data_IF_030634453275
#
_entry.id   IF_030634453275
#
_cell.length_a   1.000
_cell.length_b   1.000
_cell.length_c   1.000
_cell.angle_alpha   90.00
_cell.angle_beta   90.00
_cell.angle_gamma   90.00
#
_symmetry.space_group_name_H-M   'P 1'
#
loop_
_entity.id
_entity.type
_entity.pdbx_description
1 polymer ?
#
# COMPACT_ATOMS: atom_id res chain seq x y z
N UNK A 1 12.33 -32.71 -24.99
CA UNK A 1 11.27 -32.44 -24.11
C UNK A 1 11.25 -33.50 -22.69
N UNK A 2 12.15 -32.84 -21.75
CA UNK A 2 11.43 -34.48 -20.61
C UNK A 2 10.64 -33.26 -19.82
N UNK A 3 9.71 -34.58 -19.98
CA UNK A 3 8.40 -34.25 -18.86
C UNK A 3 8.74 -34.59 -17.16
N UNK A 4 9.04 -32.79 -16.71
CA UNK A 4 9.47 -32.97 -15.32
C UNK A 4 7.71 -33.43 -14.76
N UNK A 5 8.20 -34.44 -14.42
CA UNK A 5 7.45 -35.20 -13.12
C UNK A 5 7.15 -34.07 -12.11
N UNK A 6 5.74 -33.14 -11.72
CA UNK A 6 5.80 -31.87 -10.83
C UNK A 6 5.24 -32.65 -9.44
N UNK A 7 5.83 -33.92 -8.54
CA UNK A 7 5.11 -34.45 -7.49
C UNK A 7 6.57 -33.96 -6.63
N UNK A 8 6.72 -33.24 -5.62
CA UNK A 8 7.01 -32.47 -5.16
C UNK A 8 7.33 -33.96 -4.23
N UNK A 9 8.52 -34.63 -3.91
CA UNK A 9 8.81 -35.54 -2.69
C UNK A 9 9.53 -35.09 -1.86
N UNK A 10 8.69 -34.95 -0.65
CA UNK A 10 9.39 -34.55 0.47
C UNK A 10 10.23 -35.63 1.38
N UNK A 11 10.81 -35.64 2.08
CA UNK A 11 11.75 -36.87 2.67
C UNK A 11 12.97 -36.48 2.94
N UNK A 12 13.65 -37.69 3.76
CA UNK A 12 15.17 -37.73 3.47
C UNK A 12 15.98 -38.88 2.00
N UNK A 13 17.01 -38.15 1.87
CA UNK A 13 17.97 -38.46 1.00
C UNK A 13 19.04 -38.47 1.22
N UNK A 14 20.08 -39.65 0.06
CA UNK A 14 21.17 -39.99 0.39
C UNK A 14 22.06 -39.75 -0.88
N UNK A 15 23.28 -39.40 -0.26
CA UNK A 15 24.38 -38.51 -1.86
C UNK A 15 25.23 -39.73 -1.05
N UNK A 16 25.48 -40.89 -1.57
CA UNK A 16 26.51 -42.24 -1.37
C UNK A 16 27.55 -42.01 -2.36
N UNK A 17 28.70 -42.01 -1.60
CA UNK A 17 30.26 -42.11 -2.40
C UNK A 17 30.05 -43.86 -2.57
N UNK A 18 30.09 -44.38 -3.65
CA UNK A 18 30.27 -45.61 -4.23
C UNK A 18 31.78 -45.92 -4.00
N UNK A 19 32.28 -45.77 -3.77
CA UNK A 19 34.06 -45.53 -3.96
C UNK A 19 34.56 -45.70 -2.02
N UNK A 20 33.79 -44.84 -1.63
CA UNK A 20 34.33 -44.55 0.21
C UNK A 20 32.94 -45.57 0.82
N UNK A 21 31.76 -45.29 0.38
CA UNK A 21 30.72 -46.20 1.36
C UNK A 21 30.61 -44.78 2.31
N UNK A 22 30.90 -43.79 1.97
CA UNK A 22 30.71 -42.54 3.47
C UNK A 22 29.47 -41.84 2.63
N UNK A 23 28.63 -41.47 3.12
CA UNK A 23 27.24 -41.01 2.66
C UNK A 23 26.96 -38.97 3.42
N UNK A 24 26.15 -38.84 2.71
CA UNK A 24 26.06 -37.28 2.47
C UNK A 24 24.15 -37.37 3.39
N UNK A 25 23.64 -36.97 4.06
CA UNK A 25 22.24 -36.98 4.89
C UNK A 25 21.78 -35.54 4.16
N UNK A 26 20.72 -35.71 3.63
CA UNK A 26 19.78 -34.66 3.70
C UNK A 26 18.46 -34.71 3.89
N UNK A 27 17.69 -33.80 4.51
CA UNK A 27 15.97 -33.27 4.11
C UNK A 27 15.49 -32.63 3.05
N UNK A 28 14.60 -32.30 2.55
CA UNK A 28 13.68 -31.61 1.50
C UNK A 28 12.59 -31.79 1.64
N UNK A 29 11.52 -30.66 1.09
CA UNK A 29 10.60 -30.83 0.75
C UNK A 29 10.28 -31.40 -0.94
N UNK A 30 11.49 -31.07 -1.42
CA UNK A 30 11.29 -31.77 -2.96
C UNK A 30 12.90 -31.43 -3.05
N UNK A 31 13.02 -33.46 -2.88
CA UNK A 31 14.18 -34.03 -3.29
C UNK A 31 14.91 -33.74 -4.74
N UNK A 32 14.11 -33.84 -5.37
CA UNK A 32 14.77 -33.71 -6.76
C UNK A 32 15.06 -32.35 -7.23
N UNK A 33 14.65 -31.25 -7.06
CA UNK A 33 15.22 -29.71 -7.19
C UNK A 33 16.29 -29.79 -5.84
N UNK A 34 16.24 -30.21 -4.84
CA UNK A 34 17.92 -30.36 -3.89
C UNK A 34 18.69 -31.21 -4.36
N UNK A 35 18.65 -31.83 -5.06
CA UNK A 35 19.28 -32.84 -5.64
C UNK A 35 19.82 -32.35 -7.05
N UNK A 36 19.20 -31.14 -8.04
CA UNK A 36 19.59 -30.33 -8.99
C UNK A 36 20.66 -29.42 -8.42
N UNK A 37 20.61 -28.56 -7.37
CA UNK A 37 21.22 -27.65 -6.83
C UNK A 37 22.50 -28.72 -6.04
N UNK A 38 22.16 -29.61 -5.37
CA UNK A 38 24.16 -30.60 -4.94
C UNK A 38 24.24 -30.00 -6.46
N UNK A 39 24.05 -31.31 -7.13
CA UNK A 39 24.99 -31.79 -9.04
C UNK A 39 25.37 -30.10 -9.24
N UNK A 40 24.72 -29.07 -9.19
CA UNK A 40 25.40 -27.90 -10.10
C UNK A 40 26.49 -26.91 -9.16
N UNK A 41 26.09 -27.10 -8.05
CA UNK A 41 26.96 -26.51 -6.88
C UNK A 41 28.58 -27.48 -6.87
N UNK A 42 28.37 -28.77 -6.61
CA UNK A 42 29.32 -29.69 -6.65
C UNK A 42 30.11 -29.62 -8.10
N UNK A 43 29.14 -29.48 -9.28
CA UNK A 43 30.33 -29.22 -10.24
C UNK A 43 30.52 -28.19 -10.63
N UNK A 44 30.18 -27.00 -9.98
CA UNK A 44 30.68 -25.52 -10.05
C UNK A 44 31.88 -25.53 -9.15
N UNK A 45 32.09 -26.35 -8.05
CA UNK A 45 33.04 -26.03 -7.11
C UNK A 45 32.41 -25.00 -6.23
N UNK A 46 31.38 -24.66 -6.27
CA UNK A 46 30.42 -23.69 -5.19
C UNK A 46 29.74 -24.75 -3.80
N UNK A 47 30.12 -25.80 -3.41
CA UNK A 47 29.00 -26.50 -2.67
C UNK A 47 29.62 -25.55 -1.75
N UNK A 48 28.90 -25.49 -0.58
CA UNK A 48 28.93 -24.96 0.40
C UNK A 48 29.56 -25.88 1.69
N UNK A 49 29.65 -27.31 1.68
CA UNK A 49 29.55 -28.77 2.06
C UNK A 49 31.29 -28.59 1.35
N UNK A 50 32.46 -28.44 2.17
CA UNK A 50 33.54 -28.36 1.35
C UNK A 50 34.21 -30.06 1.87
N UNK A 51 33.69 -31.44 2.71
CA UNK A 51 34.05 -32.73 2.30
C UNK A 51 33.31 -32.71 1.56
N UNK A 52 32.33 -32.70 0.94
CA UNK A 52 31.35 -33.47 -0.01
C UNK A 52 32.05 -32.76 -1.32
N UNK A 53 32.37 -31.69 -1.45
CA UNK A 53 33.28 -30.88 -2.50
C UNK A 53 34.58 -31.39 -2.74
N UNK A 54 35.22 -31.66 -1.77
CA UNK A 54 36.37 -31.96 -2.10
C UNK A 54 36.31 -33.58 -2.23
N UNK A 55 35.63 -34.51 -1.90
CA UNK A 55 35.15 -35.86 -2.37
C UNK A 55 34.78 -35.93 -4.04
N UNK A 56 33.81 -34.95 -4.12
CA UNK A 56 33.33 -34.82 -5.50
C UNK A 56 34.30 -34.60 -6.60
N UNK A 57 35.41 -33.80 -6.05
CA UNK A 57 36.29 -33.26 -7.05
C UNK A 57 37.42 -34.57 -7.12
N UNK A 58 37.78 -35.46 -5.88
CA UNK A 58 38.62 -36.21 -5.67
C UNK A 58 38.30 -37.75 -6.83
N UNK A 59 36.81 -38.17 -6.73
CA UNK A 59 36.91 -39.41 -7.15
C UNK A 59 35.43 -39.23 -8.42
N UNK A 60 35.23 -37.76 -8.60
CA UNK A 60 34.06 -37.81 -9.92
C UNK A 60 33.08 -38.01 -9.81
N UNK A 61 32.00 -37.22 -10.80
CA UNK A 61 30.13 -37.45 -10.35
C UNK A 61 30.34 -38.90 -10.30
N UNK A 62 30.72 -39.63 -11.44
CA UNK A 62 30.23 -41.27 -10.95
C UNK A 62 30.45 -41.81 -10.20
N UNK A 63 31.47 -41.40 -9.30
CA UNK A 63 31.37 -41.95 -8.15
C UNK A 63 30.34 -42.22 -6.67
N UNK A 64 29.48 -41.37 -7.29
CA UNK A 64 28.17 -40.82 -6.64
C UNK A 64 27.08 -40.89 -6.71
N UNK A 65 25.77 -41.97 -5.94
CA UNK A 65 24.73 -42.05 -6.18
C UNK A 65 23.44 -40.93 -5.55
N UNK A 66 22.81 -41.10 -5.96
CA UNK A 66 21.50 -40.07 -5.43
C UNK A 66 20.44 -41.54 -4.69
N UNK A 67 19.92 -41.08 -3.87
CA UNK A 67 18.83 -41.76 -3.36
C UNK A 67 17.91 -41.84 -2.42
N UNK A 68 16.63 -41.86 -2.35
CA UNK A 68 15.36 -41.18 -1.30
C UNK A 68 15.64 -42.44 -0.51
N UNK A 69 15.93 -41.98 1.13
CA UNK A 69 15.80 -42.91 2.26
C UNK A 69 14.72 -42.78 2.68
N UNK A 70 13.76 -41.98 2.88
CA UNK A 70 12.40 -41.75 3.34
C UNK A 70 11.74 -41.25 2.56
N UNK A 71 10.46 -41.36 1.93
CA UNK A 71 9.36 -40.23 1.94
C UNK A 71 8.08 -40.21 2.14
N UNK A 72 8.05 -38.67 2.87
CA UNK A 72 6.66 -38.58 3.97
C UNK A 72 6.09 -37.78 2.85
N UNK A 73 6.13 -38.09 1.11
CA UNK A 73 4.75 -37.69 0.50
C UNK A 73 3.53 -37.94 1.63
N UNK A 74 3.08 -38.75 2.40
CA UNK A 74 1.86 -39.32 2.95
C UNK A 74 1.59 -38.70 3.92
N UNK A 75 2.58 -37.65 4.41
CA UNK A 75 2.66 -36.69 6.31
C UNK A 75 1.89 -35.66 6.03
N UNK A 76 0.73 -35.85 6.70
CA UNK A 76 0.16 -34.51 6.74
C UNK A 76 1.28 -33.24 6.63
N UNK A 77 0.68 -31.66 5.90
CA UNK A 77 2.05 -30.38 6.29
C UNK A 77 1.89 -30.25 7.19
N UNK A 78 1.53 -29.73 8.40
CA UNK A 78 1.55 -29.72 9.61
C UNK A 78 2.66 -30.72 10.41
N UNK A 79 2.85 -32.26 10.16
CA UNK A 79 3.56 -32.65 11.17
C UNK A 79 5.04 -32.93 10.48
N UNK A 80 4.93 -32.46 9.04
CA UNK A 80 5.90 -32.81 8.07
C UNK A 80 7.30 -32.52 8.62
N UNK A 81 7.37 -31.39 9.59
CA UNK A 81 8.32 -31.08 9.71
C UNK A 81 9.36 -31.35 10.95
N UNK A 82 8.22 -32.29 12.00
CA UNK A 82 9.16 -32.67 13.25
C UNK A 82 9.42 -34.06 12.41
N UNK A 83 8.30 -34.54 11.27
CA UNK A 83 8.74 -35.84 10.79
C UNK A 83 10.07 -36.24 9.95
N UNK A 84 10.00 -34.62 9.11
CA UNK A 84 11.38 -34.36 8.38
C UNK A 84 12.67 -35.03 9.49
N UNK A 85 12.39 -34.29 10.72
CA UNK A 85 14.12 -34.47 11.66
C UNK A 85 13.72 -35.12 12.34
N UNK A 86 13.18 -36.05 13.10
CA UNK A 86 13.30 -37.19 13.44
C UNK A 86 14.04 -38.20 12.13
N UNK A 87 13.43 -38.08 10.94
CA UNK A 87 13.76 -39.29 9.87
C UNK A 87 15.28 -38.85 9.95
N UNK A 88 15.79 -37.32 9.70
CA UNK A 88 17.02 -37.38 9.53
C UNK A 88 18.20 -37.51 10.75
N UNK A 89 17.72 -37.51 11.76
CA UNK A 89 18.37 -38.16 13.48
C UNK A 89 18.49 -39.38 13.19
N UNK A 90 17.08 -40.14 12.85
CA UNK A 90 17.63 -41.86 12.59
C UNK A 90 17.92 -42.30 11.68
N UNK A 91 18.10 -41.60 10.60
CA UNK A 91 18.76 -41.64 9.33
C UNK A 91 20.92 -41.54 9.64
N UNK A 92 20.89 -40.30 10.24
CA UNK A 92 22.24 -39.85 10.89
C UNK A 92 22.61 -41.07 11.89
N UNK A 93 22.23 -41.57 12.37
CA UNK A 93 22.23 -42.47 13.89
C UNK A 93 22.75 -43.89 12.97
N UNK A 94 22.37 -44.23 11.20
CA UNK A 94 22.79 -45.39 11.07
C UNK A 94 23.87 -45.39 10.23
N UNK A 95 24.55 -44.33 10.51
CA UNK A 95 25.63 -44.14 9.54
C UNK A 95 26.94 -43.88 10.39
N UNK A 96 27.83 -44.04 10.22
CA UNK A 96 29.78 -44.22 11.28
C UNK A 96 29.75 -42.92 10.58
N UNK A 97 30.19 -43.27 9.14
CA UNK A 97 30.91 -41.82 8.34
C UNK A 97 29.86 -41.53 7.31
N UNK A 98 29.77 -40.10 7.85
CA UNK A 98 28.70 -38.99 6.73
C UNK A 98 30.24 -37.84 6.72
N UNK A 99 29.31 -36.87 5.20
CA UNK A 99 30.00 -35.67 5.21
C UNK A 99 28.80 -34.49 6.04
N UNK A 100 28.36 -35.06 6.69
CA UNK A 100 27.32 -33.58 7.31
C UNK A 100 28.35 -33.04 8.25
N UNK A 101 28.35 -31.61 8.76
CA UNK A 101 28.95 -30.90 9.06
C UNK A 101 28.41 -30.42 10.75
N UNK A 102 27.11 -31.02 10.30
CA UNK A 102 26.69 -31.08 11.97
C UNK A 102 25.81 -32.58 12.26
N UNK A 103 25.38 -32.15 13.43
CA UNK A 103 24.02 -33.20 14.06
C UNK A 103 23.08 -32.61 12.82
N UNK A 104 21.83 -33.50 12.61
CA UNK A 104 20.78 -33.39 11.98
C UNK A 104 20.10 -31.66 12.16
N UNK A 105 19.64 -31.13 11.41
CA UNK A 105 19.54 -29.61 11.23
C UNK A 105 17.88 -29.40 11.92
N UNK A 106 17.94 -28.90 12.85
CA UNK A 106 16.40 -28.45 12.93
C UNK A 106 16.07 -27.37 12.42
N UNK A 107 15.51 -27.56 11.08
CA UNK A 107 14.82 -26.30 10.78
C UNK A 107 13.56 -26.16 11.11
N UNK A 108 13.48 -24.94 11.34
CA UNK A 108 11.78 -24.33 11.97
C UNK A 108 11.65 -24.44 13.61
N UNK A 109 12.76 -24.43 14.05
CA UNK A 109 12.80 -23.82 15.72
C UNK A 109 12.56 -22.46 15.73
N UNK A 110 12.04 -22.34 16.19
CA UNK A 110 11.69 -20.54 17.05
C UNK A 110 12.37 -20.75 18.04
N UNK A 111 13.33 -19.73 18.25
CA UNK A 111 14.31 -19.65 19.16
C UNK A 111 13.15 -19.48 20.78
N UNK A 112 14.01 -19.92 21.52
CA UNK A 112 13.67 -20.11 22.56
C UNK A 112 13.34 -18.68 23.37
N UNK A 113 12.46 -17.74 23.92
CA UNK A 113 12.52 -16.66 24.87
C UNK A 113 13.56 -15.98 25.62
N UNK A 114 14.79 -17.46 25.78
CA UNK A 114 15.59 -17.58 26.63
C UNK A 114 16.98 -17.10 25.57
N UNK A 115 16.92 -18.00 24.48
CA UNK A 115 18.14 -17.83 22.98
C UNK A 115 17.50 -15.80 22.98
N UNK A 116 16.59 -15.55 22.80
CA UNK A 116 16.17 -14.23 22.56
C UNK A 116 16.81 -13.45 23.00
N UNK A 117 16.27 -13.63 24.28
CA UNK A 117 16.98 -12.70 25.57
C UNK A 117 18.53 -12.89 24.89
N UNK A 118 19.39 -13.62 25.41
CA UNK A 118 20.39 -13.68 25.09
C UNK A 118 21.28 -13.17 23.97
N UNK A 119 20.66 -13.49 22.69
CA UNK A 119 21.30 -13.13 21.67
C UNK A 119 21.05 -11.56 21.34
N UNK A 120 19.57 -10.41 22.29
CA UNK A 120 19.45 -9.49 22.37
C UNK A 120 20.58 -8.58 23.16
N UNK A 121 20.75 -9.54 24.41
CA UNK A 121 21.83 -9.43 25.77
C UNK A 121 23.13 -8.99 24.84
N UNK A 122 23.72 -9.55 23.75
CA UNK A 122 24.71 -9.49 23.34
C UNK A 122 24.77 -8.64 22.03
N UNK A 123 24.03 -8.60 21.89
CA UNK A 123 23.76 -7.51 20.74
C UNK A 123 23.57 -6.36 21.00
N UNK A 124 22.90 -5.54 22.30
CA UNK A 124 22.89 -3.94 22.91
C UNK A 124 23.98 -4.58 23.36
N UNK A 125 24.89 -4.88 24.12
CA UNK A 125 26.36 -5.33 24.28
C UNK A 125 27.30 -4.83 23.48
N UNK A 126 27.52 -5.02 22.11
CA UNK A 126 28.15 -4.68 20.64
C UNK A 126 27.82 -3.33 20.64
N UNK A 127 26.63 -2.84 20.30
CA UNK A 127 25.88 -1.79 20.39
C UNK A 127 25.94 -0.16 21.57
N UNK A 128 26.84 -0.78 22.47
CA UNK A 128 27.60 -0.39 23.57
C UNK A 128 28.75 0.45 23.52
N UNK A 129 29.25 -0.70 22.49
CA UNK A 129 31.01 -0.18 22.28
C UNK A 129 30.86 0.70 21.11
N UNK A 130 31.24 2.19 21.56
CA UNK A 130 31.63 3.05 20.97
C UNK A 130 32.25 2.93 19.44
N UNK A 131 33.42 1.72 18.85
CA UNK A 131 34.04 1.61 18.24
C UNK A 131 33.42 0.96 17.45
N UNK A 132 32.88 -0.19 18.03
CA UNK A 132 31.94 -1.19 16.92
C UNK A 132 30.59 0.18 16.41
N UNK A 133 29.97 0.67 17.29
CA UNK A 133 29.11 1.54 17.03
C UNK A 133 29.54 2.46 15.88
N UNK A 134 30.49 3.61 16.16
CA UNK A 134 31.16 4.42 14.66
C UNK A 134 31.46 3.17 13.59
N UNK A 135 32.25 2.50 13.58
CA UNK A 135 32.59 2.06 12.47
C UNK A 135 31.03 1.31 11.54
N UNK A 136 29.86 0.63 12.37
CA UNK A 136 29.31 0.47 11.71
C UNK A 136 28.45 1.18 11.48
N UNK A 137 27.80 2.38 12.22
CA UNK A 137 27.54 3.85 11.85
C UNK A 137 28.05 4.32 10.27
N UNK A 138 29.25 4.60 9.87
CA UNK A 138 30.13 5.04 9.14
C UNK A 138 29.62 3.77 7.52
N UNK A 139 29.76 2.48 8.09
CA UNK A 139 29.70 1.93 6.78
C UNK A 139 28.29 1.93 6.57
N UNK A 140 27.06 2.02 7.43
CA UNK A 140 25.69 2.52 6.89
C UNK A 140 25.67 3.44 6.13
N UNK A 141 26.59 4.55 6.91
CA UNK A 141 26.41 6.29 6.23
C UNK A 141 27.39 5.82 4.68
N UNK A 142 27.94 5.46 4.45
CA UNK A 142 28.55 4.83 3.43
C UNK A 142 27.98 4.04 2.22
N UNK A 143 26.78 3.14 2.73
CA UNK A 143 26.07 2.89 1.93
C UNK A 143 24.90 3.61 1.35
N UNK A 144 24.33 4.34 2.35
CA UNK A 144 23.57 5.14 1.66
C UNK A 144 23.82 6.94 1.01
N UNK A 145 24.89 6.79 1.41
CA UNK A 145 25.60 7.59 0.36
C UNK A 145 25.41 6.89 -1.27
N UNK A 146 26.00 5.96 -1.78
CA UNK A 146 25.90 5.83 -2.44
C UNK A 146 24.42 5.72 -3.46
N UNK A 147 24.55 6.69 -4.85
CA UNK A 147 22.98 6.72 -5.03
C UNK A 147 22.23 5.94 -5.80
N UNK A 148 23.40 4.75 -6.33
CA UNK A 148 22.73 3.35 -7.46
C UNK A 148 22.09 2.61 -5.59
N UNK A 149 22.73 1.93 -5.10
CA UNK A 149 21.90 2.02 -4.01
C UNK A 149 20.70 2.28 -3.32
N UNK A 150 20.66 3.74 -3.03
CA UNK A 150 19.81 4.59 -3.13
C UNK A 150 18.77 4.66 -3.41
N UNK A 151 19.10 4.44 -5.23
CA UNK A 151 17.96 4.70 -6.18
C UNK A 151 17.19 3.19 -6.50
N UNK A 152 18.05 1.83 -5.96
CA UNK A 152 17.46 0.16 -6.16
C UNK A 152 16.67 0.36 -4.93
N UNK A 153 16.79 1.11 -3.45
CA UNK A 153 16.54 0.94 -2.59
C UNK A 153 14.57 1.56 -2.55
N UNK A 154 15.22 2.62 -2.81
CA UNK A 154 14.10 3.76 -3.24
C UNK A 154 12.28 2.82 -4.14
N UNK A 155 13.36 2.05 -5.36
CA UNK A 155 12.42 1.83 -6.44
C UNK A 155 11.56 0.57 -5.81
N UNK A 156 12.62 -0.50 -4.73
CA UNK A 156 12.36 -1.67 -4.36
C UNK A 156 10.81 -1.42 -2.66
N UNK A 157 11.17 -0.38 -2.85
CA UNK A 157 10.07 0.29 -1.69
C UNK A 157 8.90 0.35 -2.37
N UNK A 158 9.14 1.51 -3.56
CA UNK A 158 8.24 2.07 -4.34
C UNK A 158 6.93 0.59 -5.21
N UNK A 159 7.81 -0.33 -5.48
CA UNK A 159 7.10 -1.28 -6.46
C UNK A 159 6.44 -2.21 -5.02
N UNK A 160 7.34 -2.46 -4.03
CA UNK A 160 6.34 -3.08 -2.81
C UNK A 160 5.43 -1.99 -2.00
N UNK A 161 5.48 -1.15 -2.08
CA UNK A 161 4.58 0.01 -1.83
C UNK A 161 3.43 -0.19 -2.51
N UNK A 162 3.43 -0.42 -3.57
CA UNK A 162 2.60 -0.48 -4.94
C UNK A 162 1.32 -1.78 -4.79
N UNK A 163 1.59 -3.00 -4.04
CA UNK A 163 1.14 -4.39 -4.43
C UNK A 163 -0.65 -3.90 -2.92
N UNK A 164 -1.66 -4.44 -3.58
CA UNK A 164 -2.95 -3.98 -3.06
C UNK A 164 -2.78 -4.65 -1.15
N UNK A 165 -1.79 -5.61 -1.01
CA UNK A 165 -1.91 -6.30 0.41
C UNK A 165 -1.16 -5.40 1.03
N UNK A 166 0.11 -4.71 0.69
CA UNK A 166 1.59 -3.45 0.83
C UNK A 166 0.14 -2.27 1.41
N UNK A 167 -1.12 -2.16 0.36
CA UNK A 167 -1.89 -0.28 0.61
C UNK A 167 -2.55 -0.65 1.69
N UNK A 168 -3.29 -1.76 1.77
CA UNK A 168 -4.21 -2.13 2.92
C UNK A 168 -3.43 -2.74 3.95
N UNK A 169 -2.60 -2.90 4.53
CA UNK A 169 -2.09 -3.19 5.37
C UNK A 169 -1.70 -1.86 6.00
N UNK A 170 -0.74 -0.71 5.19
CA UNK A 170 -0.91 0.50 5.16
C UNK A 170 -1.95 1.56 5.96
N UNK A 171 -3.28 1.21 4.98
CA UNK A 171 -4.20 1.77 5.32
C UNK A 171 -4.98 1.17 6.76
N UNK A 172 -4.81 -0.18 7.03
CA UNK A 172 -5.29 -0.60 8.39
C UNK A 172 -4.33 0.43 9.80
N UNK A 173 -3.00 0.05 9.83
CA UNK A 173 -1.79 0.68 10.14
C UNK A 173 -2.41 1.96 10.69
N UNK A 174 -2.94 2.74 8.90
CA UNK A 174 -2.97 4.36 9.47
C UNK A 174 -4.24 4.23 9.96
N UNK A 175 -5.20 3.60 9.78
CA UNK A 175 -6.58 4.10 10.66
C UNK A 175 -6.36 3.68 12.20
N UNK A 176 -5.46 2.69 12.31
CA UNK A 176 -5.54 2.03 13.96
C UNK A 176 -4.69 3.38 14.34
N UNK A 177 -3.39 4.01 14.20
CA UNK A 177 -2.75 5.19 14.30
C UNK A 177 -3.79 6.54 14.32
N UNK A 178 -4.84 6.65 13.59
CA UNK A 178 -5.39 7.79 13.63
C UNK A 178 -6.99 7.67 14.73
N UNK A 179 -6.72 6.50 15.36
CA UNK A 179 -8.02 6.07 15.76
C UNK A 179 -7.24 6.65 17.34
N UNK A 180 -6.02 6.47 17.67
CA UNK A 180 -5.77 6.55 19.18
C UNK A 180 -5.69 8.21 19.26
N UNK A 181 -6.76 8.83 20.03
CA UNK A 181 -7.17 10.17 20.52
C UNK A 181 -5.67 11.24 20.67
N UNK A 182 -4.46 10.37 21.00
CA UNK A 182 -3.25 11.40 21.30
C UNK A 182 -1.95 11.26 20.33
N UNK A 183 -2.03 10.91 19.50
CA UNK A 183 -1.67 11.12 18.44
C UNK A 183 -2.51 11.66 17.23
N UNK A 184 -4.01 12.23 17.12
CA UNK A 184 -4.68 12.98 16.76
C UNK A 184 -4.10 14.12 16.93
N UNK A 185 -4.22 14.46 18.46
CA UNK A 185 -3.79 15.44 18.81
C UNK A 185 -2.85 16.26 18.59
N UNK A 186 -1.82 15.35 18.91
CA UNK A 186 -0.54 15.59 18.38
C UNK A 186 -0.13 16.04 17.04
N UNK A 187 -0.80 15.19 16.16
CA UNK A 187 -0.91 15.76 14.79
C UNK A 187 -1.88 16.92 14.21
N UNK A 188 -2.61 17.41 15.04
CA UNK A 188 -3.30 18.46 14.70
C UNK A 188 -2.51 19.53 15.62
N UNK A 189 -1.85 19.55 16.51
CA UNK A 189 -1.06 20.35 17.06
C UNK A 189 0.39 20.92 15.99
N UNK A 190 0.81 19.98 15.60
CA UNK A 190 1.63 19.92 14.94
C UNK A 190 1.70 20.39 13.30
N UNK A 191 0.36 20.53 12.59
CA UNK A 191 -0.28 21.41 12.17
C UNK A 191 -1.03 22.74 11.87
N UNK A 192 -1.22 23.04 13.02
CA UNK A 192 -1.44 24.09 13.95
C UNK A 192 -0.35 25.33 13.73
N UNK A 193 0.83 24.28 14.54
CA UNK A 193 2.70 25.00 14.28
C UNK A 193 2.60 25.17 12.98
N UNK A 194 2.68 24.43 11.62
CA UNK A 194 2.91 24.31 10.65
C UNK A 194 2.47 25.91 10.02
N UNK A 195 0.70 25.92 10.31
CA UNK A 195 -0.32 27.04 9.50
C UNK A 195 0.17 28.14 10.52
N UNK A 196 0.46 28.30 11.51
CA UNK A 196 1.26 29.31 12.26
C UNK A 196 2.23 30.17 11.97
N UNK A 197 3.36 29.23 11.03
CA UNK A 197 4.18 29.81 10.37
C UNK A 197 3.43 30.79 9.38
N UNK A 198 4.35 32.17 9.10
CA UNK A 198 3.49 33.06 7.76
C UNK A 198 4.44 32.41 6.46
N UNK A 199 5.74 31.98 6.80
CA UNK A 199 6.53 31.50 5.49
C UNK A 199 5.99 30.39 5.06
N UNK A 200 5.28 29.24 5.42
CA UNK A 200 4.46 28.50 5.42
C UNK A 200 3.28 28.63 4.58
N UNK A 201 2.51 29.64 5.46
CA UNK A 201 1.09 30.30 4.59
C UNK A 201 1.25 30.48 3.11
N UNK A 202 2.55 31.29 3.35
CA UNK A 202 3.05 32.35 2.28
C UNK A 202 2.74 31.45 1.12
N UNK A 203 3.84 30.63 1.21
CA UNK A 203 4.18 29.21 -0.06
C UNK A 203 2.87 28.65 -0.31
N UNK A 204 2.24 28.10 0.82
CA UNK A 204 0.87 27.89 0.27
C UNK A 204 -0.37 28.39 -0.16
N UNK A 205 -0.04 30.02 -0.35
CA UNK A 205 -1.15 31.01 -0.84
C UNK A 205 -0.29 31.11 -2.50
N UNK A 206 0.71 31.17 -2.78
CA UNK A 206 1.39 31.42 -3.59
C UNK A 206 1.14 30.16 -4.48
N UNK A 207 1.52 28.56 -4.17
CA UNK A 207 1.38 27.30 -4.83
C UNK A 207 -0.09 26.88 -4.66
N UNK A 208 -1.10 27.37 -4.01
CA UNK A 208 -2.43 27.71 -4.35
C UNK A 208 -3.26 28.60 -5.88
N UNK A 209 -2.14 29.48 -5.51
CA UNK A 209 -2.64 30.82 -6.89
C UNK A 209 -2.01 30.30 -8.34
N UNK A 210 -0.84 29.11 -8.28
CA UNK A 210 0.09 28.63 -9.35
C UNK A 210 -0.74 27.77 -9.90
N UNK A 211 -1.69 26.85 -9.14
CA UNK A 211 -2.43 25.94 -9.54
C UNK A 211 -3.79 26.26 -9.89
N UNK A 212 -4.00 27.72 -10.10
CA UNK A 212 -5.25 28.40 -10.03
C UNK A 212 -5.30 28.93 -11.50
N UNK A 213 -3.68 29.43 -11.58
CA UNK A 213 -3.55 29.88 -13.19
C UNK A 213 -2.87 28.77 -14.39
N UNK A 214 -2.73 27.59 -13.83
CA UNK A 214 -3.15 26.72 -14.35
C UNK A 214 -4.62 26.01 -15.26
N UNK A 215 -5.00 25.81 -16.38
CA UNK A 215 -6.01 25.45 -17.42
C UNK A 215 -6.36 24.24 -16.82
N UNK A 216 -5.62 23.47 -17.13
CA UNK A 216 -5.92 22.18 -16.74
C UNK A 216 -6.36 22.33 -15.32
N UNK A 217 -5.58 22.53 -14.37
CA UNK A 217 -5.63 22.26 -12.64
C UNK A 217 -7.35 22.80 -12.33
N UNK A 218 -7.47 24.38 -12.73
CA UNK A 218 -8.44 24.78 -12.98
C UNK A 218 -10.15 24.46 -13.41
N UNK A 219 -9.35 23.31 -14.40
CA UNK A 219 -10.57 22.93 -15.34
C UNK A 219 -10.94 21.85 -14.59
N UNK A 220 -10.30 20.92 -13.81
CA UNK A 220 -10.52 19.65 -12.95
C UNK A 220 -10.96 20.25 -11.61
N UNK A 221 -10.70 21.64 -10.92
CA UNK A 221 -10.97 21.91 -9.35
C UNK A 221 -12.16 22.46 -9.92
N UNK A 222 -13.01 23.25 -10.81
CA UNK A 222 -13.76 23.73 -11.17
C UNK A 222 -15.00 22.56 -11.65
N UNK A 223 -14.58 21.34 -12.45
CA UNK A 223 -15.10 20.19 -12.44
C UNK A 223 -15.81 19.68 -10.88
N UNK A 224 -14.76 19.05 -10.34
CA UNK A 224 -15.02 18.82 -8.60
C UNK A 224 -15.37 19.77 -8.01
N UNK A 225 -16.07 21.12 -7.83
CA UNK A 225 -16.72 21.64 -7.05
C UNK A 225 -18.16 21.43 -7.72
N UNK A 226 -18.13 21.66 -9.25
CA UNK A 226 -19.61 21.65 -10.01
C UNK A 226 -20.12 20.05 -9.40
N UNK A 227 -19.41 18.96 -9.19
CA UNK A 227 -19.84 17.91 -8.99
C UNK A 227 -20.15 17.68 -7.60
N UNK A 228 -19.42 18.06 -6.42
CA UNK A 228 -19.70 18.17 -5.12
C UNK A 228 -20.67 19.04 -4.94
N UNK A 229 -21.17 20.03 -5.91
CA UNK A 229 -22.65 21.13 -5.83
C UNK A 229 -23.57 20.96 -6.20
N UNK A 230 -23.50 19.47 -6.98
CA UNK A 230 -24.50 18.71 -8.08
C UNK A 230 -24.73 17.50 -7.18
N UNK A 231 -24.15 17.52 -5.92
CA UNK A 231 -25.00 16.12 -5.26
C UNK A 231 -26.25 16.28 -4.31
N UNK A 232 -27.27 15.30 -4.38
CA UNK A 232 -28.17 15.97 -4.05
C UNK A 232 -28.54 16.22 -2.96
N UNK A 233 -27.85 16.05 -1.40
CA UNK A 233 -27.56 16.18 -0.45
C UNK A 233 -27.14 17.45 -0.06
N UNK A 234 -26.70 18.02 -1.23
CA UNK A 234 -25.67 19.54 -0.80
C UNK A 234 -26.60 20.75 -2.05
N UNK A 235 -27.40 20.02 -3.00
CA UNK A 235 -28.68 20.84 -3.44
C UNK A 235 -29.75 21.15 -2.48
N UNK A 236 -30.20 20.37 -2.23
CA UNK A 236 -30.99 20.01 -0.58
C UNK A 236 -30.96 21.08 0.30
N UNK A 237 -29.60 20.96 0.95
CA UNK A 237 -29.00 22.02 1.61
C UNK A 237 -29.12 22.89 1.33
N UNK A 238 -28.39 23.45 0.06
CA UNK A 238 -28.72 24.83 -0.72
C UNK A 238 -30.20 25.55 -0.09
N UNK A 239 -30.82 24.82 -1.31
CA UNK A 239 -32.33 25.03 -1.00
C UNK A 239 -33.13 25.45 -0.41
N UNK A 240 -32.49 24.60 0.89
CA UNK A 240 -33.10 25.03 2.43
C UNK A 240 -32.61 26.21 2.76
N UNK A 241 -31.35 26.81 2.92
CA UNK A 241 -30.37 27.81 3.11
C UNK A 241 -31.10 28.91 2.17
N UNK A 242 -31.08 28.81 1.12
CA UNK A 242 -31.97 29.89 0.24
C UNK A 242 -33.42 30.40 0.82
N UNK A 243 -34.46 28.85 0.78
CA UNK A 243 -35.55 29.36 1.05
C UNK A 243 -35.94 30.19 2.52
N UNK A 244 -35.06 29.34 3.50
CA UNK A 244 -34.36 30.46 5.00
C UNK A 244 -34.15 31.88 4.61
N UNK A 245 -33.57 32.03 3.87
CA UNK A 245 -32.76 33.23 3.35
C UNK A 245 -33.89 33.86 3.14
N UNK A 246 -34.45 33.70 1.68
CA UNK A 246 -35.99 34.35 1.00
C UNK A 246 -36.68 34.47 1.75
N UNK A 247 -37.25 33.82 2.97
CA UNK A 247 -38.00 34.14 3.84
C UNK A 247 -38.11 35.63 4.77
N UNK A 248 -36.31 35.25 4.64
CA UNK A 248 -36.06 36.57 5.72
C UNK A 248 -36.20 37.72 5.16
N UNK A 249 -35.56 37.68 3.71
CA UNK A 249 -35.81 38.63 2.32
C UNK A 249 -36.95 39.24 2.40
N UNK A 250 -38.34 38.11 2.25
CA UNK A 250 -39.50 38.47 1.85
C UNK A 250 -40.02 39.77 2.93
N UNK A 251 -40.09 38.59 5.05
CA UNK A 251 -40.09 39.71 6.02
C UNK A 251 -39.85 41.40 5.47
N UNK A 252 -38.47 41.07 5.44
CA UNK A 252 -37.55 42.44 5.30
C UNK A 252 -37.92 43.32 3.80
N UNK A 253 -38.56 42.76 2.92
CA UNK A 253 -39.43 43.75 2.01
C UNK A 253 -40.63 43.97 2.24
N UNK A 254 -41.33 43.40 2.44
CA UNK A 254 -42.92 43.19 3.01
C UNK A 254 -42.96 44.35 4.31
N UNK A 255 -41.70 44.47 5.25
CA UNK A 255 -41.91 45.86 6.09
C UNK A 255 -41.46 47.18 5.27
N UNK A 256 -40.58 47.05 4.73
CA UNK A 256 -40.29 48.21 3.80
C UNK A 256 -41.51 48.60 2.82
N UNK A 257 -42.00 47.69 2.12
CA UNK A 257 -43.34 48.13 1.56
C UNK A 257 -44.35 48.81 2.61
N UNK A 258 -44.29 48.59 3.26
CA UNK A 258 -45.05 49.31 4.47
C UNK A 258 -44.52 51.30 4.22
N UNK A 259 -43.92 51.45 3.94
CA UNK A 259 -42.95 52.94 4.07
C UNK A 259 -43.85 53.30 2.58
N UNK A 260 -44.78 54.43 2.84
CA UNK A 260 -45.25 54.96 1.61
C UNK A 260 -44.60 55.53 0.54
N UNK A 261 -43.43 56.23 1.00
CA UNK A 261 -41.98 56.94 -0.13
C UNK A 261 -41.86 55.94 -0.53
N UNK A 262 -41.38 55.06 0.18
CA UNK A 262 -40.39 53.75 -0.74
C UNK A 262 -41.36 53.10 -1.53
N UNK A 263 -42.58 53.19 -1.45
CA UNK A 263 -43.78 52.26 -2.64
C UNK A 263 -43.87 53.46 -3.68
N UNK A 264 -43.84 54.34 -3.29
CA UNK A 264 -44.09 55.02 -4.84
C UNK A 264 -43.01 55.35 -5.54
N UNK A 265 -41.56 55.12 -4.85
CA UNK A 265 -40.48 54.82 -5.62
C UNK A 265 -40.38 54.11 -6.85
N UNK A 266 -41.02 52.98 -5.96
CA UNK A 266 -40.71 51.44 -6.37
C UNK A 266 -41.89 51.42 -7.52
N UNK A 267 -43.03 51.83 -7.21
CA UNK A 267 -44.20 51.80 -8.52
C UNK A 267 -43.78 52.45 -9.48
N UNK A 268 -43.36 53.97 -9.32
CA UNK A 268 -42.73 54.81 -10.47
C UNK A 268 -41.54 53.93 -11.55
N UNK A 269 -40.51 53.43 -10.75
CA UNK A 269 -39.49 52.94 -11.33
C UNK A 269 -40.28 51.58 -11.95
N UNK A 270 -41.09 50.89 -11.49
CA UNK A 270 -41.66 49.49 -12.35
C UNK A 270 -42.91 49.87 -13.17
N UNK A 271 -43.29 51.34 -13.07
CA UNK A 271 -44.55 52.27 -14.11
C UNK A 271 -43.73 51.80 -15.19
N UNK A 272 -42.11 53.23 -15.01
CA UNK A 272 -41.97 53.29 -15.87
C UNK A 272 -40.77 52.03 -17.31
N UNK A 273 -40.16 51.21 -16.13
CA UNK A 273 -39.92 50.03 -17.01
C UNK A 273 -40.94 48.79 -17.14
N UNK A 274 -41.97 48.91 -17.02
CA UNK A 274 -43.07 47.96 -17.77
C UNK A 274 -43.53 49.08 -19.28
N UNK A 275 -43.34 50.02 -19.05
CA UNK A 275 -44.01 51.27 -20.27
C UNK A 275 -42.75 51.09 -20.93
N UNK A 276 -41.58 51.03 -20.90
CA UNK A 276 -40.44 50.80 -21.34
C UNK A 276 -40.27 49.72 -22.22
N UNK A 277 -40.59 48.57 -21.88
CA UNK A 277 -40.64 47.48 -21.99
C UNK A 277 -41.64 47.21 -23.00
N UNK A 278 -43.42 47.80 -22.51
CA UNK A 278 -44.15 47.62 -23.75
C UNK A 278 -44.61 48.72 -25.39
N UNK A 279 -43.08 49.78 -24.86
CA UNK A 279 -43.03 50.59 -25.96
C UNK A 279 -42.38 49.61 -26.90
N UNK A 280 -41.33 49.10 -26.70
CA UNK A 280 -40.86 48.24 -28.15
C UNK A 280 -41.80 47.30 -28.70
N UNK A 281 -42.37 47.54 -29.95
CA UNK A 281 -42.80 46.71 -30.66
C UNK A 281 -42.46 45.18 -30.65
N UNK A 282 -41.44 44.43 -30.64
CA UNK A 282 -41.25 43.39 -31.02
C UNK A 282 -41.16 42.54 -29.07
N UNK A 283 -41.00 43.24 -28.12
CA UNK A 283 -41.06 42.57 -27.16
C UNK A 283 -42.85 42.98 -26.53
N UNK A 284 -43.36 44.04 -27.02
CA UNK A 284 -45.00 43.37 -27.07
C UNK A 284 -45.69 42.21 -27.67
N UNK A 285 -44.99 42.37 -29.22
CA UNK A 285 -45.36 40.97 -29.60
C UNK A 285 -44.80 39.53 -29.02
N UNK A 286 -43.26 39.24 -28.28
CA UNK A 286 -43.21 38.42 -28.11
C UNK A 286 -43.75 38.25 -26.78
N UNK A 287 -44.13 39.14 -25.71
CA UNK A 287 -45.00 38.73 -25.28
C UNK A 287 -46.54 38.69 -25.12
N UNK A 288 -46.88 38.97 -26.48
CA UNK A 288 -48.48 38.47 -26.76
C UNK A 288 -48.08 37.08 -27.32
N UNK A 289 -47.30 36.96 -27.55
CA UNK A 289 -47.01 34.97 -28.37
C UNK A 289 -46.86 34.46 -26.54
N UNK A 290 -45.92 34.59 -26.00
CA UNK A 290 -46.09 33.67 -24.69
C UNK A 290 -47.52 33.81 -23.78
N UNK A 291 -47.95 35.21 -24.11
CA UNK A 291 -49.32 34.71 -23.52
C UNK A 291 -50.14 34.29 -24.08
N UNK A 292 -50.42 33.70 -25.26
CA UNK A 292 -51.30 32.89 -26.11
C UNK A 292 -51.16 31.23 -26.03
N UNK A 293 -49.27 31.09 -25.52
CA UNK A 293 -48.99 29.78 -25.35
C UNK A 293 -49.15 29.59 -23.62
N UNK A 294 -49.26 30.65 -22.92
CA UNK A 294 -49.80 29.99 -21.41
C UNK A 294 -51.69 29.90 -21.72
N UNK A 295 -51.97 30.65 -22.37
CA UNK A 295 -53.55 30.41 -22.21
C UNK A 295 -53.57 29.12 -23.10
N UNK A 296 -52.77 28.27 -23.98
CA UNK A 296 -53.11 27.49 -24.48
C UNK A 296 -52.88 25.96 -24.02
N UNK A 297 -51.70 25.97 -23.11
CA UNK A 297 -51.37 24.98 -22.39
C UNK A 297 -52.40 25.37 -20.90
N UNK A 298 -52.99 26.24 -20.33
CA UNK A 298 -54.15 26.24 -19.02
C UNK A 298 -55.15 25.53 -20.30
N UNK A 299 -56.04 26.07 -21.66
CA UNK A 299 -56.53 25.30 -21.89
C UNK A 299 -56.76 23.93 -22.26
N UNK A 300 -55.45 23.29 -22.47
CA UNK A 300 -54.94 21.75 -22.88
C UNK A 300 -54.72 21.30 -21.02
N UNK A 301 -54.91 22.29 -19.85
CA UNK A 301 -54.33 21.34 -18.25
C UNK A 301 -55.52 21.34 -17.73
N UNK A 302 -57.23 22.07 -18.65
CA UNK A 302 -58.57 22.10 -17.89
C UNK A 302 -58.58 20.13 -18.35
N UNK A 303 -59.19 19.52 -17.07
CA UNK A 303 -60.09 17.74 -17.72
C UNK A 303 -61.03 18.15 -18.19
#
# INVERSE_FOLDING_TARGET
MSTRSKTSVPGIYLITNTVTGVVYVGQAINIRKRWDVHRSTLSSGTHRNCYLQRAWAKYGAGAFSFSIFRDLSSTPPEERAAALNEAEIDCLASFQDTYNLMEAGISGVVASDAARALLSAQRKAMWADATFRERRLAALQALHGDPEFTARRIEAVREGSRTPEAKAARAAAAKTRWADPEFKALMAEKQQAKWADPAYRQKQKEARSKSWADPESRAKRIAGITEAMNRPEVKKAKAAVRNATSAKVSKFQLERWKDPEYRARQSVSRADGQSARFADPEARAEHGRRMKEVWAKRKAAKP
#
